data_IF_236672875693
#
_entry.id   IF_236672875693
#
_cell.length_a   1.000
_cell.length_b   1.000
_cell.length_c   1.000
_cell.angle_alpha   90.00
_cell.angle_beta   90.00
_cell.angle_gamma   90.00
#
_symmetry.space_group_name_H-M   'P 1'
#
loop_
_entity.id
_entity.type
_entity.pdbx_description
1 polymer ?
2 polymer ?
3 polymer ?
4 water ?
#
# COMPACT_ATOMS: atom_id res chain seq x y z
N UNK A 1 -16.03 -14.62 2.62
CA UNK A 1 -15.38 -13.32 2.74
C UNK A 1 -15.72 -12.38 1.60
N UNK A 2 -15.46 -11.09 1.80
CA UNK A 2 -15.77 -10.08 0.81
C UNK A 2 -14.54 -9.71 -0.03
N UNK A 3 -14.78 -9.04 -1.15
CA UNK A 3 -13.69 -8.59 -2.03
C UNK A 3 -13.80 -7.10 -2.30
N UNK A 4 -12.76 -6.53 -2.90
CA UNK A 4 -12.73 -5.10 -3.18
C UNK A 4 -11.88 -4.77 -4.39
N UNK A 5 -12.22 -3.68 -5.06
CA UNK A 5 -11.41 -3.16 -6.15
C UNK A 5 -11.05 -1.70 -5.85
N UNK A 6 -9.76 -1.40 -5.91
CA UNK A 6 -9.30 -0.07 -5.53
C UNK A 6 -8.43 0.57 -6.59
N UNK A 7 -8.67 1.86 -6.85
CA UNK A 7 -7.77 2.64 -7.68
C UNK A 7 -7.12 3.76 -6.87
N UNK A 8 -5.81 3.90 -7.01
CA UNK A 8 -5.06 4.92 -6.28
C UNK A 8 -4.32 5.82 -7.26
N UNK A 9 -4.55 7.12 -7.15
CA UNK A 9 -3.91 8.08 -8.03
C UNK A 9 -3.11 9.10 -7.23
N UNK A 10 -1.90 9.38 -7.71
CA UNK A 10 -1.03 10.36 -7.07
C UNK A 10 -0.48 11.33 -8.10
N UNK A 11 -0.65 12.63 -7.84
CA UNK A 11 -0.08 13.66 -8.69
C UNK A 11 0.76 14.61 -7.84
N UNK A 12 2.03 14.76 -8.22
CA UNK A 12 2.92 15.67 -7.51
C UNK A 12 3.49 16.70 -8.47
N UNK A 13 3.29 17.97 -8.17
CA UNK A 13 3.76 19.05 -9.03
C UNK A 13 5.26 19.24 -8.89
N UNK A 14 5.94 19.46 -10.01
CA UNK A 14 7.39 19.68 -10.02
C UNK A 14 7.74 21.11 -10.42
N UNK A 15 7.85 22.01 -9.44
CA UNK A 15 8.26 23.40 -9.69
C UNK A 15 9.78 23.56 -9.65
N UNK A 16 10.38 23.92 -10.78
CA UNK A 16 9.64 24.08 -12.02
C UNK A 16 10.18 23.14 -13.09
N UNK A 17 10.59 21.95 -12.66
CA UNK A 17 11.19 20.96 -13.55
C UNK A 17 10.29 20.62 -14.74
N UNK A 18 9.00 20.90 -14.63
CA UNK A 18 8.07 20.63 -15.70
C UNK A 18 6.67 20.41 -15.20
N UNK A 19 6.08 19.30 -15.60
CA UNK A 19 4.70 18.97 -15.23
C UNK A 19 4.63 17.87 -14.17
N UNK A 20 3.48 17.78 -13.50
CA UNK A 20 3.26 16.80 -12.42
C UNK A 20 3.66 15.38 -12.80
N UNK A 21 4.28 14.69 -11.85
CA UNK A 21 4.44 13.25 -11.92
C UNK A 21 3.10 12.60 -11.58
N UNK A 22 2.66 11.68 -12.42
CA UNK A 22 1.37 11.02 -12.20
C UNK A 22 1.52 9.51 -12.16
N UNK A 23 1.03 8.90 -11.08
CA UNK A 23 1.10 7.46 -10.93
C UNK A 23 -0.27 6.89 -10.52
N UNK A 24 -0.66 5.81 -11.20
CA UNK A 24 -1.94 5.19 -10.93
C UNK A 24 -1.76 3.70 -10.73
N UNK A 25 -2.38 3.17 -9.68
CA UNK A 25 -2.33 1.73 -9.42
C UNK A 25 -3.71 1.17 -9.16
N UNK A 26 -4.00 0.02 -9.75
CA UNK A 26 -5.25 -0.66 -9.53
C UNK A 26 -5.02 -1.92 -8.73
N UNK A 27 -5.88 -2.15 -7.75
CA UNK A 27 -5.78 -3.32 -6.89
C UNK A 27 -7.07 -4.13 -6.94
N UNK A 28 -6.94 -5.45 -6.84
CA UNK A 28 -8.06 -6.31 -6.53
C UNK A 28 -7.68 -7.05 -5.24
N UNK A 29 -8.31 -6.66 -4.14
CA UNK A 29 -7.88 -7.11 -2.83
C UNK A 29 -6.46 -6.63 -2.58
N UNK A 30 -5.54 -7.56 -2.36
CA UNK A 30 -4.16 -7.19 -2.11
C UNK A 30 -3.23 -7.49 -3.30
N UNK A 31 -3.83 -7.61 -4.48
CA UNK A 31 -3.09 -7.95 -5.70
C UNK A 31 -3.21 -6.84 -6.74
N UNK A 32 -2.08 -6.19 -7.06
CA UNK A 32 -2.07 -5.18 -8.11
C UNK A 32 -2.28 -5.83 -9.47
N UNK A 33 -3.08 -5.20 -10.32
CA UNK A 33 -3.37 -5.77 -11.64
C UNK A 33 -3.11 -4.80 -12.81
N UNK A 34 -3.10 -3.50 -12.53
CA UNK A 34 -2.76 -2.51 -13.54
C UNK A 34 -1.94 -1.36 -12.98
N UNK A 35 -1.35 -0.58 -13.87
CA UNK A 35 -0.47 0.50 -13.47
C UNK A 35 -0.21 1.49 -14.60
N UNK A 36 -0.10 2.76 -14.23
CA UNK A 36 0.28 3.79 -15.17
C UNK A 36 1.22 4.79 -14.51
N UNK A 37 2.23 5.21 -15.26
CA UNK A 37 3.20 6.18 -14.78
C UNK A 37 3.49 7.14 -15.91
N UNK A 38 3.33 8.44 -15.62
CA UNK A 38 3.50 9.47 -16.64
C UNK A 38 4.93 9.56 -17.15
N UNK A 39 5.87 9.02 -16.37
CA UNK A 39 7.29 9.08 -16.74
C UNK A 39 7.76 7.82 -17.45
N UNK A 40 6.96 6.77 -17.40
CA UNK A 40 7.31 5.52 -18.06
C UNK A 40 7.35 5.72 -19.57
N UNK A 41 8.17 4.91 -20.25
CA UNK A 41 8.30 4.99 -21.69
C UNK A 41 7.03 4.52 -22.39
N UNK A 42 6.31 3.62 -21.73
CA UNK A 42 5.12 3.00 -22.30
C UNK A 42 4.02 4.00 -22.64
N UNK A 43 3.71 4.87 -21.70
CA UNK A 43 2.61 5.82 -21.87
C UNK A 43 1.30 5.08 -22.10
N UNK A 44 1.21 3.87 -21.55
CA UNK A 44 0.01 3.04 -21.66
C UNK A 44 -0.37 2.52 -20.28
N UNK A 45 -1.65 2.23 -20.10
CA UNK A 45 -2.09 1.48 -18.94
C UNK A 45 -1.49 0.08 -19.07
N UNK A 46 -0.69 -0.33 -18.10
CA UNK A 46 0.04 -1.59 -18.20
C UNK A 46 -0.50 -2.65 -17.25
N UNK A 47 -0.46 -3.93 -17.67
CA UNK A 47 -0.94 -5.00 -16.81
C UNK A 47 0.12 -5.45 -15.80
N UNK A 48 -0.33 -5.84 -14.62
CA UNK A 48 0.57 -6.30 -13.57
C UNK A 48 0.08 -7.61 -12.95
N UNK A 49 -0.79 -8.31 -13.67
CA UNK A 49 -1.30 -9.61 -13.24
C UNK A 49 -1.71 -10.42 -14.46
N UNK A 50 -1.58 -11.75 -14.37
CA UNK A 50 -1.80 -12.64 -15.52
C UNK A 50 -3.22 -12.57 -16.09
N UNK A 51 -4.22 -12.50 -15.22
CA UNK A 51 -5.61 -12.56 -15.65
C UNK A 51 -6.08 -11.32 -16.41
N UNK A 52 -5.51 -10.17 -16.10
CA UNK A 52 -5.94 -8.93 -16.76
C UNK A 52 -5.41 -8.87 -18.20
N UNK A 53 -4.38 -9.67 -18.49
CA UNK A 53 -3.77 -9.67 -19.81
C UNK A 53 -4.72 -10.25 -20.85
N UNK A 54 -5.78 -10.91 -20.39
CA UNK A 54 -6.76 -11.52 -21.28
C UNK A 54 -7.58 -10.48 -22.02
N UNK A 55 -7.85 -9.36 -21.36
CA UNK A 55 -8.64 -8.29 -21.95
C UNK A 55 -8.07 -7.88 -23.31
N UNK A 56 -8.97 -7.70 -24.28
CA UNK A 56 -8.56 -7.33 -25.63
C UNK A 56 -8.01 -5.92 -25.71
N UNK A 57 -7.60 -5.50 -26.91
CA UNK A 57 -7.00 -4.18 -27.11
C UNK A 57 -7.99 -3.03 -26.87
N UNK A 58 -9.27 -3.26 -27.14
CA UNK A 58 -10.27 -2.22 -26.92
C UNK A 58 -10.33 -1.85 -25.44
N UNK A 59 -10.06 -2.83 -24.58
CA UNK A 59 -10.03 -2.60 -23.14
C UNK A 59 -8.82 -1.75 -22.75
N UNK A 60 -7.66 -2.14 -23.25
CA UNK A 60 -6.42 -1.41 -22.94
C UNK A 60 -6.46 0.00 -23.49
N UNK A 61 -6.86 0.15 -24.75
CA UNK A 61 -7.01 1.47 -25.35
C UNK A 61 -7.95 2.32 -24.50
N UNK A 62 -9.03 1.72 -24.01
CA UNK A 62 -10.01 2.45 -23.24
C UNK A 62 -9.44 2.89 -21.90
N UNK A 63 -8.74 1.97 -21.23
CA UNK A 63 -8.17 2.26 -19.92
C UNK A 63 -7.08 3.32 -19.94
N UNK A 64 -6.19 3.28 -20.94
CA UNK A 64 -5.15 4.30 -21.01
C UNK A 64 -5.78 5.65 -21.34
N UNK A 65 -6.83 5.61 -22.17
CA UNK A 65 -7.61 6.80 -22.46
C UNK A 65 -8.12 7.41 -21.16
N UNK A 66 -8.79 6.58 -20.36
CA UNK A 66 -9.37 7.05 -19.10
C UNK A 66 -8.36 7.49 -18.05
N UNK A 67 -7.21 6.81 -17.99
CA UNK A 67 -6.21 7.14 -16.98
C UNK A 67 -5.48 8.45 -17.28
N UNK A 68 -5.43 8.81 -18.57
CA UNK A 68 -4.85 10.09 -18.96
C UNK A 68 -5.85 11.22 -18.70
N UNK A 69 -7.13 10.94 -18.88
CA UNK A 69 -8.17 11.89 -18.54
C UNK A 69 -8.12 12.15 -17.04
N UNK A 70 -7.90 11.09 -16.27
CA UNK A 70 -7.78 11.22 -14.82
C UNK A 70 -6.65 12.21 -14.48
N UNK A 71 -5.48 11.98 -15.07
CA UNK A 71 -4.30 12.79 -14.76
C UNK A 71 -4.44 14.22 -15.24
N UNK A 72 -5.15 14.41 -16.35
CA UNK A 72 -5.31 15.76 -16.88
C UNK A 72 -6.25 16.61 -16.03
N UNK A 73 -7.12 15.95 -15.25
CA UNK A 73 -7.95 16.70 -14.32
C UNK A 73 -7.24 16.93 -13.00
N UNK A 74 -6.38 15.99 -12.60
CA UNK A 74 -5.58 16.18 -11.40
C UNK A 74 -4.49 17.23 -11.65
N UNK A 75 -4.06 17.31 -12.90
CA UNK A 75 -3.09 18.30 -13.32
C UNK A 75 -3.71 19.71 -13.26
N UNK A 76 -4.97 19.80 -13.67
CA UNK A 76 -5.69 21.08 -13.59
C UNK A 76 -6.12 21.37 -12.16
N UNK A 77 -6.43 20.32 -11.39
CA UNK A 77 -6.80 20.48 -9.99
C UNK A 77 -5.68 21.09 -9.14
N UNK A 78 -4.44 20.72 -9.42
CA UNK A 78 -3.28 21.29 -8.73
C UNK A 78 -3.25 22.80 -8.91
N UNK A 79 -3.52 23.24 -10.13
CA UNK A 79 -3.57 24.66 -10.43
C UNK A 79 -4.70 25.35 -9.69
N UNK A 80 -5.87 24.72 -9.72
CA UNK A 80 -7.06 25.25 -9.07
C UNK A 80 -6.89 25.37 -7.56
N UNK A 81 -6.39 24.32 -6.93
CA UNK A 81 -6.20 24.31 -5.49
C UNK A 81 -5.18 25.34 -5.04
N UNK A 82 -4.09 25.46 -5.80
CA UNK A 82 -3.06 26.44 -5.46
C UNK A 82 -3.73 27.82 -5.36
N UNK A 83 -4.67 28.07 -6.28
CA UNK A 83 -5.43 29.30 -6.28
C UNK A 83 -6.44 29.44 -5.15
N UNK A 84 -7.11 28.34 -4.82
CA UNK A 84 -8.05 28.34 -3.70
C UNK A 84 -7.33 28.75 -2.42
N UNK A 85 -6.13 28.20 -2.23
CA UNK A 85 -5.38 28.37 -0.99
C UNK A 85 -4.46 29.58 -0.99
N UNK A 86 -4.31 30.22 -2.15
CA UNK A 86 -3.43 31.38 -2.26
C UNK A 86 -1.98 31.00 -2.00
N UNK A 87 -1.56 29.86 -2.55
CA UNK A 87 -0.20 29.38 -2.37
C UNK A 87 0.70 29.84 -3.51
N UNK A 88 2.00 29.87 -3.26
CA UNK A 88 2.96 30.28 -4.28
C UNK A 88 3.29 29.12 -5.21
N UNK A 89 3.72 29.45 -6.43
CA UNK A 89 4.12 28.43 -7.38
C UNK A 89 5.45 27.82 -6.98
N UNK A 90 6.04 28.36 -5.91
CA UNK A 90 7.32 27.88 -5.41
C UNK A 90 7.24 26.43 -4.95
N UNK A 91 6.47 26.20 -3.89
CA UNK A 91 6.36 24.88 -3.29
C UNK A 91 5.81 23.80 -4.18
N UNK A 92 6.08 22.55 -3.81
CA UNK A 92 5.58 21.39 -4.53
C UNK A 92 4.40 20.78 -3.78
N UNK A 93 3.35 20.41 -4.50
CA UNK A 93 2.15 19.89 -3.85
C UNK A 93 1.70 18.54 -4.36
N UNK A 94 0.83 17.90 -3.61
CA UNK A 94 0.38 16.54 -3.91
C UNK A 94 -1.14 16.43 -3.84
N UNK A 95 -1.72 15.83 -4.87
CA UNK A 95 -3.12 15.41 -4.82
C UNK A 95 -3.16 13.89 -4.86
N UNK A 96 -4.01 13.31 -4.03
CA UNK A 96 -4.17 11.86 -3.99
C UNK A 96 -5.65 11.51 -4.04
N UNK A 97 -6.00 10.57 -4.91
CA UNK A 97 -7.36 10.14 -5.04
C UNK A 97 -7.48 8.63 -4.93
N UNK A 98 -8.49 8.18 -4.20
CA UNK A 98 -8.82 6.77 -4.17
C UNK A 98 -10.30 6.60 -4.43
N UNK A 99 -10.65 5.63 -5.27
CA UNK A 99 -12.03 5.21 -5.38
C UNK A 99 -12.13 3.70 -5.61
N UNK A 100 -13.28 3.13 -5.29
CA UNK A 100 -13.47 1.69 -5.41
C UNK A 100 -14.75 1.17 -4.78
N UNK A 101 -14.83 -0.15 -4.63
CA UNK A 101 -16.07 -0.78 -4.17
C UNK A 101 -15.82 -2.15 -3.53
N UNK A 102 -16.68 -2.51 -2.59
CA UNK A 102 -16.62 -3.83 -1.96
C UNK A 102 -17.84 -4.66 -2.35
N UNK A 103 -17.62 -5.95 -2.58
CA UNK A 103 -18.73 -6.87 -2.82
C UNK A 103 -18.65 -8.00 -1.81
N UNK A 104 -19.78 -8.66 -1.58
CA UNK A 104 -19.82 -9.78 -0.65
C UNK A 104 -19.41 -11.07 -1.32
N UNK A 105 -19.53 -12.18 -0.59
CA UNK A 105 -19.14 -13.48 -1.12
C UNK A 105 -20.02 -13.91 -2.29
N UNK A 106 -21.24 -13.37 -2.35
CA UNK A 106 -22.15 -13.68 -3.44
C UNK A 106 -22.12 -12.61 -4.53
N UNK A 107 -21.17 -11.68 -4.40
CA UNK A 107 -20.95 -10.66 -5.41
C UNK A 107 -21.94 -9.51 -5.34
N UNK A 108 -22.58 -9.35 -4.19
CA UNK A 108 -23.52 -8.24 -4.01
C UNK A 108 -22.79 -6.98 -3.59
N UNK A 109 -23.19 -5.84 -4.15
CA UNK A 109 -22.63 -4.57 -3.78
C UNK A 109 -22.65 -4.39 -2.26
N UNK A 110 -21.58 -3.84 -1.71
CA UNK A 110 -21.46 -3.65 -0.28
C UNK A 110 -21.21 -2.19 0.06
N UNK A 111 -20.13 -1.63 -0.48
CA UNK A 111 -19.74 -0.25 -0.20
C UNK A 111 -19.08 0.40 -1.40
N UNK A 112 -19.31 1.70 -1.55
CA UNK A 112 -18.66 2.49 -2.57
C UNK A 112 -17.78 3.53 -1.93
N UNK A 113 -16.66 3.85 -2.57
CA UNK A 113 -15.67 4.76 -1.99
C UNK A 113 -15.20 5.80 -2.99
N UNK A 114 -14.96 7.02 -2.49
CA UNK A 114 -14.19 7.99 -3.24
C UNK A 114 -13.73 9.13 -2.33
N UNK A 115 -12.42 9.18 -2.10
CA UNK A 115 -11.82 10.16 -1.19
C UNK A 115 -10.66 10.88 -1.86
N UNK A 116 -10.55 12.18 -1.61
CA UNK A 116 -9.49 12.99 -2.19
C UNK A 116 -8.67 13.63 -1.07
N UNK A 117 -7.39 13.84 -1.32
CA UNK A 117 -6.52 14.47 -0.33
C UNK A 117 -5.65 15.53 -0.99
N UNK A 118 -5.27 16.54 -0.22
CA UNK A 118 -4.36 17.56 -0.71
C UNK A 118 -3.22 17.77 0.29
N UNK A 119 -2.00 17.54 -0.15
CA UNK A 119 -0.84 17.63 0.73
C UNK A 119 -0.93 16.69 1.92
N UNK A 120 -1.56 15.54 1.71
CA UNK A 120 -1.65 14.51 2.73
C UNK A 120 -2.73 14.76 3.77
N UNK A 121 -3.65 15.66 3.46
CA UNK A 121 -4.78 15.93 4.35
C UNK A 121 -6.09 15.77 3.61
N UNK A 122 -7.07 15.19 4.29
CA UNK A 122 -8.41 15.05 3.73
C UNK A 122 -8.81 16.33 3.01
N UNK A 123 -9.38 16.18 1.82
CA UNK A 123 -9.90 17.32 1.09
C UNK A 123 -11.42 17.19 0.95
N UNK A 124 -11.85 16.22 0.15
CA UNK A 124 -13.27 15.96 -0.03
C UNK A 124 -13.50 14.46 -0.22
N UNK A 125 -14.68 14.00 0.19
CA UNK A 125 -15.01 12.59 0.11
C UNK A 125 -16.50 12.38 -0.12
N UNK A 126 -16.84 11.35 -0.87
CA UNK A 126 -18.23 10.95 -1.06
C UNK A 126 -18.68 10.17 0.16
N UNK A 127 -19.83 10.55 0.73
CA UNK A 127 -20.38 9.84 1.87
C UNK A 127 -20.88 8.44 1.49
N UNK A 128 -21.27 7.65 2.48
CA UNK A 128 -21.65 6.27 2.23
C UNK A 128 -22.92 6.13 1.40
N UNK A 129 -23.80 7.12 1.47
CA UNK A 129 -25.03 7.09 0.68
C UNK A 129 -24.78 7.26 -0.81
N UNK A 130 -23.56 7.70 -1.15
CA UNK A 130 -23.17 7.92 -2.55
C UNK A 130 -24.02 9.01 -3.20
N UNK A 131 -24.44 9.98 -2.39
CA UNK A 131 -25.32 11.05 -2.87
C UNK A 131 -24.92 12.42 -2.33
N UNK A 132 -24.06 12.43 -1.32
CA UNK A 132 -23.61 13.67 -0.71
C UNK A 132 -22.10 13.65 -0.43
N UNK A 133 -21.52 14.83 -0.22
CA UNK A 133 -20.09 14.94 0.01
C UNK A 133 -19.78 15.53 1.38
N UNK A 134 -18.56 15.30 1.84
CA UNK A 134 -18.04 15.95 3.04
C UNK A 134 -16.78 16.71 2.69
N UNK A 135 -16.78 18.02 2.97
CA UNK A 135 -15.60 18.86 2.77
C UNK A 135 -14.79 18.92 4.07
N UNK A 136 -13.47 18.98 3.94
CA UNK A 136 -12.59 19.01 5.12
C UNK A 136 -12.27 20.43 5.56
N UNK A 137 -12.15 21.34 4.59
CA UNK A 137 -11.91 22.75 4.90
C UNK A 137 -12.77 23.64 4.01
N UNK A 138 -12.61 24.95 4.14
CA UNK A 138 -13.44 25.90 3.40
C UNK A 138 -13.10 25.96 1.91
N UNK A 139 -11.92 25.47 1.54
CA UNK A 139 -11.54 25.39 0.13
C UNK A 139 -12.29 24.25 -0.54
N UNK A 140 -12.30 23.09 0.12
CA UNK A 140 -13.01 21.93 -0.39
C UNK A 140 -14.51 22.18 -0.50
N UNK A 141 -15.00 23.16 0.26
CA UNK A 141 -16.42 23.53 0.21
C UNK A 141 -16.79 24.18 -1.13
N UNK A 142 -15.84 24.90 -1.71
CA UNK A 142 -16.02 25.48 -3.03
C UNK A 142 -16.20 24.35 -4.05
N UNK A 143 -15.39 23.30 -3.91
CA UNK A 143 -15.49 22.11 -4.75
C UNK A 143 -16.82 21.40 -4.51
N UNK A 144 -17.21 21.33 -3.24
CA UNK A 144 -18.44 20.66 -2.84
C UNK A 144 -19.64 21.32 -3.49
N UNK A 145 -19.70 22.65 -3.40
CA UNK A 145 -20.80 23.40 -4.02
C UNK A 145 -20.82 23.18 -5.53
N UNK A 146 -19.65 23.14 -6.16
CA UNK A 146 -19.58 22.94 -7.60
C UNK A 146 -20.13 21.57 -8.00
N UNK A 147 -19.72 20.53 -7.27
CA UNK A 147 -20.14 19.17 -7.59
C UNK A 147 -21.61 18.93 -7.26
N UNK A 148 -22.11 19.56 -6.21
CA UNK A 148 -23.52 19.45 -5.85
C UNK A 148 -24.37 20.09 -6.94
N UNK A 149 -24.00 21.31 -7.33
CA UNK A 149 -24.72 22.04 -8.37
C UNK A 149 -24.81 21.26 -9.67
N UNK A 150 -23.75 20.53 -10.00
CA UNK A 150 -23.67 19.79 -11.25
C UNK A 150 -24.18 18.36 -11.11
N UNK A 151 -24.61 17.99 -9.91
CA UNK A 151 -25.11 16.64 -9.65
C UNK A 151 -24.10 15.57 -10.01
N UNK A 152 -22.82 15.85 -9.73
CA UNK A 152 -21.73 14.97 -10.14
C UNK A 152 -21.74 13.61 -9.43
N UNK A 153 -22.42 13.52 -8.29
CA UNK A 153 -22.43 12.28 -7.52
C UNK A 153 -23.30 11.19 -8.16
N UNK A 154 -24.31 11.61 -8.93
CA UNK A 154 -25.21 10.66 -9.59
C UNK A 154 -24.45 9.71 -10.51
N UNK A 155 -23.68 10.28 -11.43
CA UNK A 155 -22.88 9.50 -12.37
C UNK A 155 -21.84 8.67 -11.61
N UNK A 156 -21.32 9.23 -10.53
CA UNK A 156 -20.34 8.55 -9.69
C UNK A 156 -20.96 7.33 -9.00
N UNK A 157 -22.14 7.51 -8.44
CA UNK A 157 -22.86 6.41 -7.81
C UNK A 157 -23.14 5.30 -8.83
N UNK A 158 -23.57 5.69 -10.03
CA UNK A 158 -23.89 4.72 -11.07
C UNK A 158 -22.69 3.86 -11.41
N UNK A 159 -21.49 4.42 -11.30
CA UNK A 159 -20.26 3.66 -11.49
C UNK A 159 -19.97 2.76 -10.29
N UNK A 160 -19.98 3.35 -9.10
CA UNK A 160 -19.59 2.63 -7.88
C UNK A 160 -20.46 1.41 -7.57
N UNK A 161 -21.78 1.54 -7.72
CA UNK A 161 -22.66 0.42 -7.40
C UNK A 161 -23.07 -0.37 -8.63
N UNK A 162 -22.50 -0.03 -9.78
CA UNK A 162 -22.84 -0.69 -11.02
C UNK A 162 -21.62 -1.21 -11.76
N UNK A 163 -21.02 -0.34 -12.56
CA UNK A 163 -19.87 -0.71 -13.40
C UNK A 163 -18.72 -1.32 -12.61
N UNK A 164 -18.30 -0.63 -11.56
CA UNK A 164 -17.25 -1.12 -10.68
C UNK A 164 -17.57 -2.53 -10.19
N UNK A 165 -18.76 -2.71 -9.63
CA UNK A 165 -19.18 -3.99 -9.08
C UNK A 165 -19.18 -5.12 -10.11
N UNK A 166 -19.69 -4.84 -11.31
CA UNK A 166 -19.80 -5.89 -12.33
C UNK A 166 -18.43 -6.31 -12.87
N UNK A 167 -17.50 -5.36 -12.98
CA UNK A 167 -16.15 -5.67 -13.44
C UNK A 167 -15.30 -6.35 -12.36
N UNK A 168 -15.51 -5.97 -11.10
CA UNK A 168 -14.87 -6.67 -10.00
C UNK A 168 -15.22 -8.15 -10.06
N UNK A 169 -16.51 -8.45 -10.18
CA UNK A 169 -16.98 -9.84 -10.31
C UNK A 169 -16.28 -10.52 -11.46
N UNK A 170 -16.12 -9.78 -12.56
CA UNK A 170 -15.49 -10.32 -13.76
C UNK A 170 -14.05 -10.73 -13.50
N UNK A 171 -13.29 -9.85 -12.83
CA UNK A 171 -11.90 -10.13 -12.50
C UNK A 171 -11.79 -11.34 -11.57
N UNK A 172 -12.60 -11.34 -10.51
CA UNK A 172 -12.61 -12.42 -9.54
C UNK A 172 -12.85 -13.78 -10.21
N UNK A 173 -13.50 -13.75 -11.36
CA UNK A 173 -13.78 -14.98 -12.10
C UNK A 173 -12.63 -15.36 -13.03
N UNK A 174 -12.14 -14.40 -13.79
CA UNK A 174 -11.02 -14.64 -14.71
C UNK A 174 -9.72 -14.98 -14.00
N UNK A 175 -9.54 -14.45 -12.80
CA UNK A 175 -8.35 -14.73 -12.02
C UNK A 175 -8.66 -15.54 -10.77
N UNK A 176 -9.72 -16.34 -10.84
CA UNK A 176 -10.25 -17.03 -9.66
C UNK A 176 -9.21 -17.86 -8.90
N UNK A 177 -8.30 -18.49 -9.62
CA UNK A 177 -7.29 -19.34 -8.99
C UNK A 177 -6.15 -18.52 -8.39
N UNK A 178 -6.14 -17.22 -8.66
CA UNK A 178 -5.12 -16.34 -8.13
C UNK A 178 -5.70 -15.45 -7.03
N UNK A 179 -6.90 -14.91 -7.28
CA UNK A 179 -7.53 -13.96 -6.38
C UNK A 179 -8.39 -14.62 -5.30
N UNK A 180 -9.05 -15.72 -5.65
CA UNK A 180 -9.89 -16.42 -4.68
C UNK A 180 -9.10 -17.53 -4.00
N UNK A 181 -7.79 -17.38 -4.00
CA UNK A 181 -6.91 -18.30 -3.27
C UNK A 181 -6.67 -17.74 -1.88
N UNK A 182 -6.20 -18.60 -0.99
CA UNK A 182 -5.86 -18.18 0.36
C UNK A 182 -4.57 -18.88 0.74
N UNK A 183 -3.63 -18.12 1.31
CA UNK A 183 -2.37 -18.68 1.75
C UNK A 183 -2.22 -18.45 3.24
N UNK A 184 -2.20 -19.55 4.00
CA UNK A 184 -2.11 -19.42 5.46
C UNK A 184 -0.72 -18.93 5.85
N UNK A 185 -0.60 -18.25 7.00
CA UNK A 185 0.71 -17.84 7.49
C UNK A 185 1.55 -19.01 7.99
N UNK A 186 2.83 -19.03 7.64
CA UNK A 186 3.80 -19.92 8.25
C UNK A 186 4.38 -19.21 9.47
N UNK A 187 4.19 -19.78 10.65
CA UNK A 187 4.55 -19.10 11.89
C UNK A 187 5.68 -19.77 12.66
N UNK A 188 6.49 -18.95 13.31
CA UNK A 188 7.48 -19.43 14.27
C UNK A 188 7.80 -18.32 15.26
N UNK A 189 8.52 -18.65 16.33
CA UNK A 189 8.86 -17.67 17.36
C UNK A 189 10.38 -17.59 17.55
N UNK A 190 10.87 -16.40 17.91
CA UNK A 190 12.29 -16.22 18.20
C UNK A 190 12.50 -15.52 19.54
N UNK A 191 13.64 -15.80 20.17
CA UNK A 191 13.95 -15.29 21.50
C UNK A 191 15.09 -14.27 21.38
N UNK A 192 14.98 -13.17 22.11
CA UNK A 192 16.03 -12.14 22.08
C UNK A 192 16.28 -11.50 23.46
N UNK A 193 17.28 -12.01 24.19
CA UNK A 193 17.64 -11.41 25.47
C UNK A 193 18.05 -9.95 25.28
N UNK A 194 17.55 -9.06 26.14
CA UNK A 194 17.94 -7.65 26.18
C UNK A 194 18.98 -7.46 27.28
N UNK A 195 18.67 -8.01 28.44
CA UNK A 195 19.55 -7.93 29.60
C UNK A 195 19.48 -9.23 30.39
N UNK A 196 19.74 -9.15 31.70
CA UNK A 196 19.65 -10.34 32.55
C UNK A 196 18.24 -10.53 33.08
N UNK A 197 17.43 -9.49 33.01
CA UNK A 197 16.08 -9.53 33.57
C UNK A 197 14.98 -9.54 32.51
N UNK A 198 15.35 -9.30 31.26
CA UNK A 198 14.36 -9.19 30.19
C UNK A 198 14.77 -9.86 28.88
N UNK A 199 13.77 -10.11 28.05
CA UNK A 199 13.97 -10.68 26.72
C UNK A 199 12.76 -10.39 25.86
N UNK A 200 12.96 -10.33 24.54
CA UNK A 200 11.85 -10.12 23.63
C UNK A 200 11.43 -11.44 23.01
N UNK A 201 10.13 -11.71 23.05
CA UNK A 201 9.55 -12.81 22.29
C UNK A 201 8.96 -12.22 21.02
N UNK A 202 9.30 -12.82 19.89
CA UNK A 202 8.78 -12.32 18.62
C UNK A 202 8.03 -13.41 17.86
N UNK A 203 6.81 -13.09 17.45
CA UNK A 203 5.97 -14.02 16.69
C UNK A 203 5.98 -13.65 15.21
N UNK A 204 6.45 -14.57 14.38
CA UNK A 204 6.56 -14.33 12.94
C UNK A 204 5.41 -14.98 12.16
N UNK A 205 4.85 -14.22 11.23
CA UNK A 205 3.96 -14.79 10.22
C UNK A 205 4.56 -14.53 8.83
N UNK A 206 4.72 -15.59 8.05
CA UNK A 206 5.33 -15.49 6.73
C UNK A 206 4.46 -16.11 5.64
N UNK A 207 4.63 -15.62 4.41
CA UNK A 207 4.01 -16.20 3.24
C UNK A 207 2.50 -16.35 3.25
N UNK A 208 1.78 -15.32 3.69
CA UNK A 208 0.32 -15.41 3.73
C UNK A 208 -0.40 -14.50 2.74
N UNK A 209 -1.62 -14.90 2.35
CA UNK A 209 -2.49 -14.10 1.51
C UNK A 209 -3.95 -14.38 1.86
N UNK A 210 -4.78 -13.32 1.96
CA UNK A 210 -4.44 -11.91 1.76
C UNK A 210 -3.66 -11.30 2.93
N UNK A 211 -3.48 -9.98 2.90
CA UNK A 211 -2.58 -9.28 3.81
C UNK A 211 -3.15 -9.00 5.20
N UNK A 212 -4.46 -9.18 5.37
CA UNK A 212 -5.07 -8.92 6.66
C UNK A 212 -4.83 -10.08 7.62
N UNK A 213 -4.25 -9.76 8.76
CA UNK A 213 -3.85 -10.76 9.77
C UNK A 213 -3.83 -10.11 11.15
N UNK A 214 -4.12 -10.90 12.17
CA UNK A 214 -4.11 -10.40 13.55
C UNK A 214 -3.15 -11.22 14.41
N UNK A 215 -2.11 -10.57 14.92
CA UNK A 215 -1.14 -11.22 15.80
C UNK A 215 -1.26 -10.68 17.21
N UNK A 216 -1.67 -11.55 18.14
CA UNK A 216 -1.86 -11.15 19.52
C UNK A 216 -0.93 -11.91 20.45
N UNK A 217 -0.29 -11.19 21.36
CA UNK A 217 0.47 -11.84 22.42
C UNK A 217 -0.38 -11.99 23.67
N UNK A 218 -0.37 -13.20 24.23
CA UNK A 218 -1.17 -13.49 25.42
C UNK A 218 -0.28 -13.91 26.58
N UNK A 219 -0.71 -13.56 27.79
CA UNK A 219 -0.04 -13.99 28.99
C UNK A 219 -1.00 -14.68 29.94
N UNK A 220 -0.84 -16.00 30.10
CA UNK A 220 -1.72 -16.80 30.96
C UNK A 220 -3.17 -16.69 30.50
N UNK A 221 -3.37 -16.27 29.26
CA UNK A 221 -4.71 -16.08 28.71
C UNK A 221 -5.01 -14.64 28.33
N UNK A 222 -4.65 -13.71 29.21
CA UNK A 222 -4.88 -12.29 28.97
C UNK A 222 -4.18 -11.81 27.71
N UNK A 223 -4.67 -10.72 27.14
CA UNK A 223 -4.03 -10.12 25.96
C UNK A 223 -3.09 -8.98 26.36
N UNK A 224 -1.91 -8.97 25.77
CA UNK A 224 -0.90 -7.96 26.08
C UNK A 224 -0.84 -6.90 24.99
N UNK A 225 -1.99 -6.62 24.38
CA UNK A 225 -2.09 -5.67 23.28
C UNK A 225 -1.46 -4.32 23.60
N UNK A 226 -1.36 -4.02 24.89
CA UNK A 226 -0.91 -2.71 25.34
C UNK A 226 0.61 -2.56 25.34
N UNK A 227 1.31 -3.69 25.31
CA UNK A 227 2.77 -3.68 25.42
C UNK A 227 3.46 -4.42 24.26
N UNK A 228 2.73 -4.57 23.16
CA UNK A 228 3.22 -5.31 22.01
C UNK A 228 3.66 -4.40 20.86
N UNK A 229 4.83 -4.67 20.30
CA UNK A 229 5.29 -3.96 19.11
C UNK A 229 4.97 -4.74 17.84
N UNK A 230 4.17 -4.14 16.97
CA UNK A 230 3.91 -4.70 15.65
C UNK A 230 4.59 -3.86 14.59
N UNK A 231 5.12 -4.52 13.57
CA UNK A 231 5.58 -3.80 12.38
C UNK A 231 4.49 -3.81 11.32
N UNK A 232 4.56 -2.86 10.40
CA UNK A 232 3.58 -2.81 9.32
C UNK A 232 3.69 -4.08 8.50
N UNK A 233 2.55 -4.63 8.10
CA UNK A 233 2.54 -5.81 7.24
C UNK A 233 3.27 -5.50 5.95
N UNK A 234 4.23 -6.35 5.59
CA UNK A 234 5.10 -6.08 4.46
C UNK A 234 4.97 -7.14 3.35
N UNK A 235 5.14 -6.72 2.09
CA UNK A 235 5.10 -7.63 0.95
C UNK A 235 6.40 -8.40 0.79
N UNK A 236 6.30 -9.71 0.63
CA UNK A 236 7.47 -10.53 0.34
C UNK A 236 7.95 -10.24 -1.07
N UNK A 237 7.02 -9.78 -1.91
CA UNK A 237 7.31 -9.44 -3.29
C UNK A 237 6.87 -10.51 -4.28
N UNK A 238 6.38 -11.63 -3.76
CA UNK A 238 5.96 -12.75 -4.60
C UNK A 238 4.45 -12.98 -4.50
N UNK A 239 3.74 -12.00 -3.97
CA UNK A 239 2.30 -12.09 -3.85
C UNK A 239 1.82 -12.36 -2.43
N UNK A 240 2.75 -12.72 -1.55
CA UNK A 240 2.41 -12.98 -0.16
C UNK A 240 2.98 -11.90 0.75
N UNK A 241 2.55 -11.88 2.01
CA UNK A 241 3.01 -10.86 2.95
C UNK A 241 3.60 -11.46 4.22
N UNK A 242 4.34 -10.63 4.95
CA UNK A 242 4.98 -11.05 6.20
C UNK A 242 4.64 -10.06 7.30
N UNK A 243 4.81 -10.47 8.54
CA UNK A 243 4.57 -9.61 9.69
C UNK A 243 5.05 -10.27 10.98
N UNK A 244 5.38 -9.45 11.98
CA UNK A 244 5.67 -10.00 13.31
C UNK A 244 5.17 -9.09 14.43
N UNK A 245 5.06 -9.68 15.61
CA UNK A 245 4.69 -8.94 16.81
C UNK A 245 5.65 -9.34 17.92
N UNK A 246 6.00 -8.38 18.77
CA UNK A 246 6.99 -8.62 19.81
C UNK A 246 6.51 -8.20 21.20
N UNK A 247 6.83 -9.00 22.21
CA UNK A 247 6.65 -8.59 23.60
C UNK A 247 7.98 -8.63 24.34
N UNK A 248 8.21 -7.62 25.16
CA UNK A 248 9.33 -7.65 26.08
C UNK A 248 8.85 -8.34 27.34
N UNK A 249 9.57 -9.38 27.77
CA UNK A 249 9.12 -10.27 28.82
C UNK A 249 10.17 -10.42 29.92
N UNK A 250 9.71 -10.57 31.17
CA UNK A 250 10.61 -10.90 32.28
C UNK A 250 11.14 -12.32 32.16
N UNK A 251 12.44 -12.48 32.04
CA UNK A 251 13.04 -13.81 32.09
C UNK A 251 13.23 -14.22 33.55
N UNK A 252 12.85 -15.45 33.91
CA UNK A 252 12.29 -16.39 32.95
C UNK A 252 10.80 -16.61 33.16
N UNK A 253 10.00 -15.91 32.37
CA UNK A 253 8.55 -16.07 32.39
C UNK A 253 8.05 -16.25 30.97
N UNK A 254 8.98 -16.47 30.05
CA UNK A 254 8.65 -16.62 28.64
C UNK A 254 7.65 -17.74 28.39
N UNK A 255 7.67 -18.77 29.23
CA UNK A 255 6.81 -19.94 29.01
C UNK A 255 5.33 -19.67 29.32
N UNK A 256 5.03 -18.52 29.92
CA UNK A 256 3.65 -18.16 30.22
C UNK A 256 2.97 -17.46 29.05
N UNK A 257 3.74 -17.21 27.99
CA UNK A 257 3.24 -16.44 26.85
C UNK A 257 2.82 -17.30 25.67
N UNK A 258 1.80 -16.83 24.95
CA UNK A 258 1.34 -17.51 23.74
C UNK A 258 1.05 -16.51 22.65
N UNK A 259 1.32 -16.89 21.41
CA UNK A 259 0.99 -16.06 20.27
C UNK A 259 -0.30 -16.58 19.63
N UNK A 260 -1.27 -15.69 19.48
CA UNK A 260 -2.55 -16.04 18.88
C UNK A 260 -2.59 -15.44 17.47
N UNK A 261 -2.81 -16.29 16.47
CA UNK A 261 -2.81 -15.86 15.07
C UNK A 261 -4.15 -16.10 14.37
N UNK A 262 -4.73 -15.04 13.82
CA UNK A 262 -5.99 -15.14 13.07
C UNK A 262 -5.79 -14.71 11.63
N UNK A 263 -6.32 -15.50 10.70
CA UNK A 263 -6.17 -15.22 9.28
C UNK A 263 -7.21 -16.01 8.48
N UNK A 264 -7.77 -15.36 7.45
CA UNK A 264 -8.79 -16.00 6.60
C UNK A 264 -8.32 -17.33 6.00
N UNK A 265 -7.01 -17.51 5.91
CA UNK A 265 -6.44 -18.73 5.36
C UNK A 265 -6.42 -19.88 6.33
N UNK A 266 -6.44 -19.58 7.62
CA UNK A 266 -6.45 -20.60 8.67
C UNK A 266 -7.87 -21.09 8.95
N UNK A 267 -8.06 -22.42 8.98
CA UNK A 267 -9.36 -23.03 9.28
C UNK A 267 -9.75 -22.73 10.72
N UNK A 268 -8.79 -22.88 11.61
CA UNK A 268 -8.95 -22.57 13.02
C UNK A 268 -7.81 -21.63 13.43
N UNK A 269 -8.13 -20.58 14.21
CA UNK A 269 -7.10 -19.68 14.74
C UNK A 269 -5.98 -20.45 15.42
N UNK A 270 -4.76 -19.92 15.36
CA UNK A 270 -3.59 -20.59 15.93
C UNK A 270 -3.25 -20.10 17.34
N UNK A 271 -2.84 -21.04 18.18
CA UNK A 271 -2.33 -20.70 19.51
C UNK A 271 -0.98 -21.38 19.70
N UNK A 272 0.06 -20.57 19.80
CA UNK A 272 1.42 -21.10 19.91
C UNK A 272 2.06 -20.71 21.24
N UNK A 273 2.42 -21.70 22.05
CA UNK A 273 3.11 -21.45 23.30
C UNK A 273 4.61 -21.52 23.07
N UNK A 274 5.34 -20.62 23.71
CA UNK A 274 6.78 -20.53 23.54
C UNK A 274 7.53 -21.74 24.10
N UNK B 1 0.76 16.32 8.05
CA UNK B 1 1.10 16.15 6.63
C UNK B 1 2.43 15.41 6.46
N UNK B 2 3.50 15.99 6.99
CA UNK B 2 4.82 15.36 6.91
C UNK B 2 4.93 14.15 7.81
N UNK B 3 5.39 13.03 7.25
CA UNK B 3 5.53 11.80 8.01
C UNK B 3 6.83 11.07 7.70
N UNK B 4 7.51 10.65 8.76
CA UNK B 4 8.77 9.91 8.67
C UNK B 4 8.51 8.50 8.13
N UNK B 5 9.33 8.07 7.16
CA UNK B 5 9.21 6.69 6.68
C UNK B 5 9.56 5.68 7.77
N UNK B 6 8.93 4.50 7.70
CA UNK B 6 9.32 3.37 8.50
C UNK B 6 9.97 2.36 7.58
N UNK B 7 11.11 1.83 7.99
CA UNK B 7 11.99 1.11 7.08
C UNK B 7 12.22 -0.34 7.51
N UNK B 8 12.02 -1.27 6.59
CA UNK B 8 12.27 -2.69 6.86
C UNK B 8 13.15 -3.33 5.80
N UNK B 9 14.23 -3.98 6.25
CA UNK B 9 15.13 -4.70 5.37
C UNK B 9 15.05 -6.19 5.68
N UNK B 10 14.76 -6.98 4.65
CA UNK B 10 14.51 -8.41 4.84
C UNK B 10 14.63 -9.12 3.50
N UNK B 11 14.60 -10.44 3.53
CA UNK B 11 14.65 -11.23 2.32
C UNK B 11 13.29 -11.84 2.02
N UNK B 12 13.05 -12.19 0.76
CA UNK B 12 11.79 -12.80 0.37
C UNK B 12 11.63 -14.16 1.05
N UNK B 13 12.65 -15.00 0.90
CA UNK B 13 12.67 -16.30 1.56
C UNK B 13 13.76 -16.31 2.61
N UNK B 14 13.65 -17.23 3.59
CA UNK B 14 14.70 -17.39 4.59
C UNK B 14 16.07 -17.57 3.93
N UNK B 15 17.03 -16.74 4.32
CA UNK B 15 18.34 -16.71 3.67
C UNK B 15 19.07 -18.05 3.77
N UNK B 16 19.76 -18.40 2.69
CA UNK B 16 20.55 -19.62 2.62
C UNK B 16 21.75 -19.35 1.74
N UNK B 17 22.93 -19.31 2.36
CA UNK B 17 24.16 -19.02 1.62
C UNK B 17 24.25 -19.85 0.33
N UNK B 18 24.52 -19.17 -0.78
CA UNK B 18 24.71 -19.86 -2.04
C UNK B 18 23.46 -19.94 -2.88
N UNK B 19 22.31 -19.63 -2.27
CA UNK B 19 21.03 -19.68 -3.00
C UNK B 19 20.46 -18.31 -3.32
N UNK B 20 20.20 -18.08 -4.61
CA UNK B 20 19.61 -16.82 -5.04
C UNK B 20 18.31 -16.55 -4.30
N UNK B 21 18.04 -15.27 -4.09
CA UNK B 21 16.96 -14.82 -3.23
C UNK B 21 16.63 -13.40 -3.63
N UNK B 22 15.80 -12.73 -2.84
CA UNK B 22 15.49 -11.33 -3.09
C UNK B 22 15.67 -10.50 -1.84
N UNK B 23 16.37 -9.39 -1.99
CA UNK B 23 16.57 -8.46 -0.89
C UNK B 23 15.56 -7.32 -0.99
N UNK B 24 14.75 -7.17 0.04
CA UNK B 24 13.70 -6.15 0.05
C UNK B 24 14.02 -5.00 0.98
N UNK B 25 13.67 -3.80 0.56
CA UNK B 25 13.62 -2.67 1.44
C UNK B 25 12.23 -2.05 1.32
N UNK B 26 11.42 -2.20 2.36
CA UNK B 26 10.06 -1.71 2.33
C UNK B 26 9.98 -0.44 3.16
N UNK B 27 9.64 0.67 2.51
CA UNK B 27 9.44 1.93 3.20
C UNK B 27 7.96 2.30 3.18
N UNK B 28 7.38 2.51 4.36
CA UNK B 28 5.98 2.87 4.46
C UNK B 28 5.72 3.97 5.48
N UNK B 29 4.52 4.55 5.41
CA UNK B 29 4.08 5.53 6.38
C UNK B 29 4.70 6.90 6.25
N UNK B 30 5.22 7.20 5.06
CA UNK B 30 5.88 8.49 4.85
C UNK B 30 5.09 9.48 3.99
N UNK B 31 5.50 10.73 4.06
CA UNK B 31 4.89 11.81 3.30
C UNK B 31 5.81 13.02 3.39
N UNK B 32 6.15 13.65 2.25
CA UNK B 32 5.59 13.38 0.92
C UNK B 32 6.27 12.21 0.20
N UNK B 33 5.95 12.05 -1.08
CA UNK B 33 6.39 10.89 -1.86
C UNK B 33 7.85 10.92 -2.26
N UNK B 34 8.41 12.11 -2.49
CA UNK B 34 9.82 12.22 -2.85
C UNK B 34 10.69 11.54 -1.81
N UNK B 35 11.32 10.44 -2.20
CA UNK B 35 12.14 9.66 -1.28
C UNK B 35 13.27 8.97 -2.04
N UNK B 36 14.44 8.92 -1.43
CA UNK B 36 15.60 8.25 -2.05
C UNK B 36 15.95 6.97 -1.31
N UNK B 37 16.09 5.88 -2.05
CA UNK B 37 16.33 4.58 -1.45
C UNK B 37 17.37 3.79 -2.22
N UNK B 38 18.39 3.32 -1.52
CA UNK B 38 19.44 2.49 -2.12
C UNK B 38 19.68 1.21 -1.33
N UNK B 39 19.95 0.13 -2.05
CA UNK B 39 20.35 -1.11 -1.41
C UNK B 39 21.87 -1.22 -1.47
N UNK B 40 22.50 -1.54 -0.35
CA UNK B 40 23.95 -1.57 -0.27
C UNK B 40 24.49 -2.99 -0.09
N UNK B 41 25.54 -3.32 -0.84
CA UNK B 41 26.29 -4.54 -0.60
C UNK B 41 27.68 -4.20 -0.08
N UNK B 42 27.91 -4.49 1.19
CA UNK B 42 29.18 -4.13 1.82
C UNK B 42 29.48 -2.65 1.68
N UNK B 43 28.43 -1.84 1.66
CA UNK B 43 28.58 -0.40 1.57
C UNK B 43 28.46 0.13 0.17
N UNK B 44 28.71 -0.71 -0.83
CA UNK B 44 28.60 -0.31 -2.23
C UNK B 44 27.14 -0.26 -2.68
N UNK B 45 26.80 0.80 -3.40
CA UNK B 45 25.45 0.96 -3.94
C UNK B 45 25.19 -0.09 -5.02
N UNK B 46 24.04 -0.73 -4.93
CA UNK B 46 23.62 -1.71 -5.93
C UNK B 46 22.84 -1.01 -7.05
N UNK B 47 23.19 -1.32 -8.31
CA UNK B 47 22.61 -0.59 -9.44
C UNK B 47 21.35 -1.24 -10.04
N UNK B 48 21.35 -2.56 -10.16
CA UNK B 48 20.17 -3.27 -10.67
C UNK B 48 19.10 -3.42 -9.59
N UNK B 49 18.39 -2.33 -9.30
CA UNK B 49 17.39 -2.33 -8.22
C UNK B 49 16.00 -1.89 -8.69
N UNK B 50 15.01 -2.76 -8.49
CA UNK B 50 13.64 -2.46 -8.85
C UNK B 50 12.87 -1.82 -7.69
N UNK B 51 11.78 -1.14 -8.01
CA UNK B 51 10.89 -0.64 -6.97
C UNK B 51 9.45 -0.78 -7.44
N UNK B 52 8.53 -0.86 -6.48
CA UNK B 52 7.12 -1.02 -6.79
C UNK B 52 6.52 0.31 -7.25
N UNK B 53 5.23 0.30 -7.57
CA UNK B 53 4.54 1.52 -7.97
C UNK B 53 4.02 2.26 -6.73
N UNK B 54 4.16 3.57 -6.73
CA UNK B 54 3.73 4.38 -5.61
C UNK B 54 2.27 4.12 -5.26
N UNK B 55 2.00 3.93 -3.97
CA UNK B 55 0.65 3.71 -3.49
C UNK B 55 0.56 4.22 -2.06
N UNK B 56 -0.65 4.33 -1.52
CA UNK B 56 -0.82 4.92 -0.20
C UNK B 56 -1.90 4.23 0.64
N UNK B 57 -1.85 4.48 1.94
CA UNK B 57 -2.79 3.88 2.88
C UNK B 57 -3.96 4.80 3.19
N UNK B 58 -4.84 4.34 4.09
CA UNK B 58 -6.04 5.09 4.42
C UNK B 58 -5.74 6.48 4.98
N UNK B 59 -4.54 6.64 5.54
CA UNK B 59 -4.15 7.94 6.11
C UNK B 59 -3.37 8.79 5.12
N UNK B 60 -3.29 8.32 3.88
CA UNK B 60 -2.64 9.05 2.78
C UNK B 60 -1.12 8.91 2.74
N UNK B 61 -0.54 8.23 3.72
CA UNK B 61 0.90 8.05 3.71
C UNK B 61 1.28 7.02 2.65
N UNK B 62 2.50 7.15 2.11
CA UNK B 62 2.91 6.31 0.99
C UNK B 62 3.66 5.05 1.42
N UNK B 63 3.74 4.10 0.49
CA UNK B 63 4.59 2.93 0.68
C UNK B 63 5.23 2.48 -0.63
N UNK B 64 6.46 1.97 -0.52
CA UNK B 64 7.20 1.48 -1.67
C UNK B 64 8.01 0.24 -1.31
N UNK B 65 8.16 -0.67 -2.27
CA UNK B 65 9.06 -1.79 -2.11
C UNK B 65 10.24 -1.69 -3.08
N UNK B 66 11.44 -1.56 -2.52
CA UNK B 66 12.65 -1.68 -3.34
C UNK B 66 13.23 -3.08 -3.15
N UNK B 67 13.61 -3.70 -4.26
CA UNK B 67 14.08 -5.08 -4.21
C UNK B 67 15.11 -5.40 -5.30
N UNK B 68 15.91 -6.43 -5.05
CA UNK B 68 16.90 -6.89 -6.01
C UNK B 68 17.24 -8.35 -5.75
N UNK B 69 17.41 -9.12 -6.83
CA UNK B 69 17.86 -10.49 -6.69
C UNK B 69 19.28 -10.50 -6.15
N UNK B 70 19.57 -11.44 -5.25
CA UNK B 70 20.92 -11.58 -4.73
C UNK B 70 21.17 -12.99 -4.24
N UNK B 71 22.43 -13.31 -4.00
CA UNK B 71 22.78 -14.61 -3.44
C UNK B 71 23.58 -14.39 -2.17
N UNK B 72 22.93 -14.53 -1.01
CA UNK B 72 23.56 -14.27 0.28
C UNK B 72 24.78 -15.17 0.50
N UNK B 73 25.84 -14.61 1.07
CA UNK B 73 26.97 -15.40 1.51
C UNK B 73 27.22 -15.10 2.97
N UNK B 74 27.93 -15.99 3.66
CA UNK B 74 28.14 -15.83 5.09
C UNK B 74 28.82 -14.51 5.43
N UNK B 75 29.79 -14.12 4.62
CA UNK B 75 30.62 -12.95 4.92
C UNK B 75 30.00 -11.61 4.49
N UNK B 76 29.28 -11.60 3.37
CA UNK B 76 28.72 -10.37 2.82
C UNK B 76 27.62 -9.74 3.67
N UNK B 77 27.66 -8.41 3.78
CA UNK B 77 26.65 -7.66 4.52
C UNK B 77 25.78 -6.81 3.59
N UNK B 78 24.49 -6.74 3.89
CA UNK B 78 23.58 -5.92 3.09
C UNK B 78 22.84 -4.92 3.97
N UNK B 79 22.49 -3.78 3.39
CA UNK B 79 21.77 -2.74 4.12
C UNK B 79 20.92 -1.91 3.17
N UNK B 80 20.20 -0.95 3.73
CA UNK B 80 19.34 -0.08 2.95
C UNK B 80 19.53 1.37 3.35
N UNK B 81 19.90 2.21 2.39
CA UNK B 81 20.05 3.64 2.65
C UNK B 81 18.78 4.39 2.21
N UNK B 82 18.09 4.98 3.18
CA UNK B 82 16.91 5.78 2.87
C UNK B 82 17.16 7.26 3.19
N UNK B 83 16.80 8.12 2.24
CA UNK B 83 16.88 9.56 2.45
C UNK B 83 15.52 10.19 2.17
N UNK B 84 15.09 11.05 3.09
CA UNK B 84 13.76 11.65 3.01
C UNK B 84 13.78 13.00 3.71
N UNK B 85 12.89 13.89 3.28
CA UNK B 85 12.86 15.25 3.81
C UNK B 85 12.65 15.31 5.33
N UNK B 86 12.12 14.25 5.92
CA UNK B 86 11.87 14.23 7.37
C UNK B 86 13.09 13.77 8.18
N UNK B 87 14.05 13.15 7.51
CA UNK B 87 15.28 12.72 8.17
C UNK B 87 16.34 13.80 8.16
N UNK B 88 16.89 14.12 9.32
CA UNK B 88 17.99 15.09 9.42
C UNK B 88 19.27 14.52 8.82
N UNK B 89 19.26 13.24 8.50
CA UNK B 89 20.41 12.57 7.90
C UNK B 89 19.93 11.25 7.30
N UNK B 90 20.53 10.84 6.17
CA UNK B 90 20.14 9.57 5.55
C UNK B 90 20.28 8.41 6.53
N UNK B 91 19.28 7.54 6.56
CA UNK B 91 19.25 6.44 7.52
C UNK B 91 19.67 5.14 6.86
N UNK B 92 20.57 4.42 7.52
CA UNK B 92 21.05 3.15 7.00
C UNK B 92 20.63 2.01 7.90
N UNK B 93 19.75 1.15 7.40
CA UNK B 93 19.25 0.02 8.16
C UNK B 93 19.89 -1.26 7.66
N UNK B 94 20.59 -1.96 8.55
CA UNK B 94 21.31 -3.18 8.18
C UNK B 94 20.39 -4.39 8.12
N UNK B 95 20.60 -5.23 7.11
CA UNK B 95 19.84 -6.47 6.99
C UNK B 95 20.27 -7.45 8.07
N UNK B 96 19.31 -7.86 8.90
CA UNK B 96 19.58 -8.80 9.98
C UNK B 96 18.76 -10.07 9.81
N UNK B 97 19.44 -11.16 9.45
CA UNK B 97 18.76 -12.45 9.24
C UNK B 97 17.90 -12.87 10.42
N UNK B 98 18.31 -12.46 11.62
CA UNK B 98 17.61 -12.80 12.84
C UNK B 98 16.43 -11.85 13.07
N UNK C 1 -11.75 -1.77 -14.07
CA UNK C 1 -12.33 -0.83 -15.03
C UNK C 1 -12.36 0.57 -14.42
N UNK C 2 -11.63 1.49 -15.03
CA UNK C 2 -11.62 2.87 -14.56
C UNK C 2 -12.94 3.55 -14.86
N UNK C 3 -13.32 4.51 -14.01
CA UNK C 3 -14.51 5.31 -14.26
C UNK C 3 -14.33 6.11 -15.56
N UNK C 4 -15.44 6.32 -16.27
CA UNK C 4 -15.39 6.91 -17.60
C UNK C 4 -15.79 8.37 -17.59
N UNK C 5 -16.22 8.87 -16.43
CA UNK C 5 -16.65 10.25 -16.31
C UNK C 5 -15.74 11.06 -15.38
N UNK C 6 -15.52 12.33 -15.73
CA UNK C 6 -14.56 13.17 -15.01
C UNK C 6 -15.06 14.59 -14.84
N UNK C 7 -14.74 15.17 -13.69
CA UNK C 7 -15.16 16.53 -13.37
C UNK C 7 -14.08 17.27 -12.59
N UNK C 8 -13.73 18.47 -13.07
CA UNK C 8 -12.68 19.25 -12.46
C UNK C 8 -13.05 19.70 -11.05
N UNK C 9 -12.10 20.29 -10.35
CA UNK C 9 -12.22 20.53 -8.92
C UNK C 9 -12.07 22.01 -8.58
#
# INVERSE_FOLDING_TARGET
GSHSMRYFFTSVSRPGRGEPRFIAVGYVDDTQFVRFDSDAASQRMEPRAPWIEQEGPEYWDQETRNVKAQSQTDRVDLGTLRGYYNQSEAGSHTIQIMYGCDVGSDGRFLRGYRQDAYDGKDYIALNEDLRSWTAADMAAQITKRKWEAAHEAEQLRAYLDGTCVEWLRRYLENGKETLQRTDPPKTHMTHHPISDHEATLRCWALGFYPAEITLTWQRDGEDQTQDTELVETRPAGDGTFQKWAAVVVPSGEEQRYTCHVQHEGLPKPLTLRW
AQRTPKIQVYSRHPAENGKSNFLNCYVSGFHPSDIEVDLLKNGERIEKVEHSDLSFSKDWSFYLLYYTEFTPTEKDEYACRVNHVTLSQPKIVKWDRD
KLIETYFSK
#
